data_IF_622179037622
#
_entry.id   IF_622179037622
#
_cell.length_a   1.000
_cell.length_b   1.000
_cell.length_c   1.000
_cell.angle_alpha   90.00
_cell.angle_beta   90.00
_cell.angle_gamma   90.00
#
_symmetry.space_group_name_H-M   'P 1'
#
loop_
_entity.id
_entity.type
_entity.pdbx_description
1 polymer ?
#
# COMPACT_ATOMS: atom_id res chain seq x y z
N UNK A 1 -71.69 -15.36 -44.24
CA UNK A 1 -72.00 -14.35 -43.31
C UNK A 1 -72.54 -14.82 -41.94
N UNK A 2 -71.71 -14.29 -40.99
CA UNK A 2 -72.07 -14.53 -39.31
C UNK A 2 -71.46 -15.75 -38.55
N UNK A 3 -70.14 -15.48 -37.78
CA UNK A 3 -70.30 -16.05 -36.62
C UNK A 3 -69.41 -15.72 -35.93
N UNK A 4 -68.63 -15.56 -34.95
CA UNK A 4 -68.57 -15.14 -33.35
C UNK A 4 -67.47 -16.71 -32.56
N UNK A 5 -66.50 -15.97 -32.04
CA UNK A 5 -66.18 -16.48 -30.76
C UNK A 5 -65.41 -17.92 -30.56
N UNK A 6 -64.55 -17.97 -29.77
CA UNK A 6 -64.04 -18.19 -28.52
C UNK A 6 -62.52 -19.10 -28.61
N UNK A 7 -61.11 -18.44 -27.75
CA UNK A 7 -60.79 -18.69 -26.40
C UNK A 7 -59.78 -19.60 -26.62
N UNK A 8 -58.80 -19.52 -26.07
CA UNK A 8 -58.12 -19.90 -24.75
C UNK A 8 -56.60 -20.22 -25.31
N UNK A 9 -56.00 -19.33 -24.52
CA UNK A 9 -55.03 -19.42 -23.30
C UNK A 9 -53.54 -20.29 -24.06
N UNK A 10 -52.56 -19.62 -23.36
CA UNK A 10 -51.47 -19.90 -22.51
C UNK A 10 -50.56 -18.66 -22.38
N UNK A 11 -50.18 -18.22 -20.96
CA UNK A 11 -49.50 -17.33 -20.41
C UNK A 11 -47.60 -17.78 -20.82
N UNK A 12 -47.13 -16.34 -21.04
CA UNK A 12 -45.73 -16.51 -20.09
C UNK A 12 -45.35 -14.98 -19.56
N UNK A 13 -44.93 -14.80 -18.36
CA UNK A 13 -45.17 -14.02 -17.46
C UNK A 13 -43.31 -13.75 -18.08
N UNK A 14 -42.56 -12.73 -18.36
CA UNK A 14 -41.15 -12.84 -17.87
C UNK A 14 -41.38 -11.03 -16.84
N UNK A 15 -41.00 -10.96 -15.52
CA UNK A 15 -40.28 -10.38 -14.87
C UNK A 15 -39.09 -10.00 -14.84
N UNK A 16 -38.87 -9.19 -14.86
CA UNK A 16 -37.19 -8.70 -14.31
C UNK A 16 -36.42 -8.25 -15.56
N UNK A 17 -36.02 -7.35 -15.70
CA UNK A 17 -34.74 -5.78 -14.58
C UNK A 17 -35.38 -4.61 -15.10
N UNK A 18 -35.82 -4.01 -14.72
CA UNK A 18 -35.85 -2.41 -15.03
C UNK A 18 -35.10 -1.82 -14.73
N UNK A 19 -33.56 -1.87 -15.59
CA UNK A 19 -32.72 -1.45 -15.36
C UNK A 19 -33.31 0.19 -15.89
N UNK A 20 -32.72 0.82 -14.65
CA UNK A 20 -33.15 2.37 -14.33
C UNK A 20 -32.43 3.24 -15.17
N UNK A 21 -32.70 4.02 -16.19
CA UNK A 21 -32.35 4.63 -17.33
C UNK A 21 -32.25 6.53 -16.95
N UNK A 22 -30.88 6.98 -16.68
CA UNK A 22 -31.48 8.52 -16.07
C UNK A 22 -31.39 9.20 -17.62
N UNK A 23 -32.15 10.39 -18.17
CA UNK A 23 -32.11 11.31 -19.09
C UNK A 23 -31.39 12.00 -18.82
N UNK A 24 -30.07 12.66 -19.47
CA UNK A 24 -29.40 14.10 -18.97
C UNK A 24 -29.18 14.62 -20.45
N UNK A 25 -30.23 15.70 -20.86
CA UNK A 25 -30.04 16.43 -21.47
C UNK A 25 -30.99 17.65 -21.82
N UNK A 26 -31.17 18.88 -22.19
CA UNK A 26 -32.69 19.59 -22.44
C UNK A 26 -31.67 20.12 -23.80
N UNK A 27 -32.68 19.94 -25.16
CA UNK A 27 -32.45 19.73 -26.48
C UNK A 27 -31.15 18.73 -27.12
N UNK A 28 -32.41 17.77 -27.66
CA UNK A 28 -32.13 17.32 -29.22
C UNK A 28 -31.13 16.35 -29.45
N UNK A 29 -30.31 15.83 -28.02
CA UNK A 29 -29.51 14.32 -28.90
C UNK A 29 -29.93 13.55 -27.37
N UNK A 30 -30.77 13.07 -27.15
CA UNK A 30 -30.57 12.14 -25.59
C UNK A 30 -29.47 11.16 -25.72
N UNK A 31 -28.53 11.20 -25.52
CA UNK A 31 -27.82 10.20 -25.28
C UNK A 31 -28.54 9.03 -24.22
N UNK A 32 -29.10 8.30 -24.34
CA UNK A 32 -28.90 6.79 -23.25
C UNK A 32 -27.89 6.63 -22.69
N UNK A 33 -26.89 7.03 -21.64
CA UNK A 33 -26.49 6.69 -20.93
C UNK A 33 -26.66 6.15 -19.99
N UNK A 34 -26.07 4.09 -19.75
CA UNK A 34 -26.41 3.67 -18.83
C UNK A 34 -25.89 4.05 -17.26
N UNK A 35 -27.01 3.60 -16.29
CA UNK A 35 -26.70 3.97 -15.22
C UNK A 35 -25.23 3.34 -14.65
N UNK A 36 -24.65 2.67 -15.13
CA UNK A 36 -23.47 1.65 -14.87
C UNK A 36 -22.35 3.29 -15.66
N UNK A 37 -22.04 3.31 -16.92
CA UNK A 37 -21.85 5.00 -17.05
C UNK A 37 -21.81 5.80 -16.91
N UNK A 38 -22.71 6.13 -15.97
CA UNK A 38 -22.91 7.24 -15.04
C UNK A 38 -22.25 7.06 -13.81
N UNK A 39 -22.21 5.76 -12.83
CA UNK A 39 -21.60 5.94 -12.24
C UNK A 39 -19.65 5.14 -12.40
N UNK A 40 -19.69 5.13 -13.32
CA UNK A 40 -17.99 4.54 -13.68
C UNK A 40 -17.75 6.29 -14.49
N UNK A 41 -18.72 7.44 -14.61
CA UNK A 41 -18.29 8.73 -14.80
C UNK A 41 -18.23 9.50 -13.60
N UNK A 42 -18.62 9.11 -12.64
CA UNK A 42 -19.41 9.74 -11.24
C UNK A 42 -18.23 9.11 -10.58
N UNK A 43 -17.67 7.88 -10.42
CA UNK A 43 -16.45 7.35 -9.82
C UNK A 43 -15.42 8.23 -10.05
N UNK A 44 -14.92 8.15 -11.78
CA UNK A 44 -13.93 8.88 -12.29
C UNK A 44 -13.81 10.72 -11.76
N UNK A 45 -14.93 11.14 -12.08
CA UNK A 45 -15.17 12.21 -11.72
C UNK A 45 -15.07 12.86 -10.11
N UNK A 46 -15.32 11.79 -9.04
CA UNK A 46 -15.14 11.64 -7.73
C UNK A 46 -14.22 11.29 -7.17
N UNK A 47 -12.83 10.66 -8.19
CA UNK A 47 -11.84 10.33 -7.53
C UNK A 47 -11.49 9.41 -6.72
N UNK A 48 -13.11 8.71 -6.50
CA UNK A 48 -12.92 7.22 -5.20
C UNK A 48 -11.42 6.38 -5.87
N UNK A 49 -10.15 6.59 -5.72
CA UNK A 49 -9.17 5.27 -5.58
C UNK A 49 -9.63 4.64 -4.44
N UNK A 50 -9.62 3.43 -4.32
CA UNK A 50 -9.87 2.39 -2.98
C UNK A 50 -8.45 2.30 -2.49
N UNK A 51 -8.09 2.01 -1.34
CA UNK A 51 -6.90 1.73 -1.03
C UNK A 51 -7.07 0.60 -0.18
N UNK A 52 -5.66 -0.91 -0.26
CA UNK A 52 -5.01 -1.80 -0.24
C UNK A 52 -4.03 -1.50 0.23
N UNK A 53 -3.80 -2.17 1.54
CA UNK A 53 -2.37 -1.49 2.76
C UNK A 53 -2.37 -3.26 3.03
N UNK A 54 -1.25 -3.56 3.19
CA UNK A 54 -0.40 -4.00 4.45
C UNK A 54 0.25 -3.91 5.37
N UNK A 55 0.48 -4.02 6.58
CA UNK A 55 1.65 -3.85 7.86
C UNK A 55 2.15 -4.88 8.38
N UNK A 56 3.60 -5.02 8.46
CA UNK A 56 4.79 -6.01 9.07
C UNK A 56 5.14 -5.47 10.49
N UNK A 57 5.39 -6.26 10.91
CA UNK A 57 6.19 -6.14 12.31
C UNK A 57 7.00 -7.18 12.74
N UNK A 58 7.41 -7.88 11.72
CA UNK A 58 9.06 -8.70 11.60
C UNK A 58 10.18 -7.64 12.05
N UNK A 59 10.81 -8.57 12.77
CA UNK A 59 12.57 -7.38 12.75
C UNK A 59 13.17 -7.97 11.52
N UNK A 60 13.33 -7.52 10.51
CA UNK A 60 14.09 -7.42 9.42
C UNK A 60 15.26 -6.40 9.89
N UNK A 61 16.36 -7.42 8.71
CA UNK A 61 17.23 -6.41 8.48
C UNK A 61 17.56 -6.00 7.15
N UNK A 62 17.31 -5.01 6.57
CA UNK A 62 17.46 -4.39 5.34
C UNK A 62 18.80 -3.40 4.74
N UNK A 63 19.45 -4.51 4.10
CA UNK A 63 20.80 -3.86 2.89
C UNK A 63 19.79 -2.62 2.20
N UNK A 64 20.74 -1.86 1.43
CA UNK A 64 20.46 -1.26 0.52
C UNK A 64 20.02 -1.74 -0.97
N UNK A 65 21.03 -3.08 -1.37
CA UNK A 65 20.79 -3.76 -2.40
C UNK A 65 19.81 -4.74 -2.13
N UNK A 66 18.68 -4.51 -1.00
CA UNK A 66 17.46 -5.86 -1.19
C UNK A 66 16.38 -4.47 -1.26
N UNK A 67 16.20 -3.09 -1.87
CA UNK A 67 15.59 -2.04 -2.07
C UNK A 67 15.75 -1.97 -3.57
N UNK A 68 16.67 -1.95 -3.90
CA UNK A 68 17.25 -2.16 -5.36
C UNK A 68 16.70 -3.36 -5.83
N UNK A 69 16.84 -4.71 -5.45
CA UNK A 69 15.75 -5.72 -5.83
C UNK A 69 14.32 -5.48 -5.92
N UNK A 70 13.88 -4.71 -4.91
CA UNK A 70 12.39 -4.30 -5.14
C UNK A 70 12.08 -3.52 -5.92
N UNK A 71 12.66 -2.53 -6.12
CA UNK A 71 12.57 -1.58 -7.07
C UNK A 71 12.58 -1.87 -8.39
N UNK A 72 13.71 -3.24 -8.98
CA UNK A 72 13.72 -4.24 -10.05
C UNK A 72 12.40 -4.75 -9.89
N UNK A 73 11.96 -5.59 -9.08
CA UNK A 73 10.71 -6.26 -9.25
C UNK A 73 9.43 -5.67 -9.37
N UNK A 74 9.39 -4.51 -8.99
CA UNK A 74 8.38 -3.86 -9.46
C UNK A 74 8.13 -3.14 -11.16
N UNK A 75 9.47 -2.89 -11.24
CA UNK A 75 10.17 -2.18 -12.63
C UNK A 75 9.38 -3.16 -13.51
N UNK A 76 9.65 -4.20 -13.00
CA UNK A 76 9.50 -5.55 -14.46
C UNK A 76 8.11 -6.15 -13.98
N UNK A 77 7.37 -5.91 -12.92
CA UNK A 77 6.04 -5.80 -13.09
C UNK A 77 5.34 -5.15 -13.66
N UNK A 78 5.44 -3.30 -13.34
CA UNK A 78 5.45 -2.42 -14.07
C UNK A 78 5.25 -2.41 -15.91
N UNK A 79 6.24 -3.54 -16.59
CA UNK A 79 6.54 -3.59 -17.57
C UNK A 79 5.61 -4.69 -18.36
N UNK A 80 4.80 -5.53 -17.24
CA UNK A 80 3.69 -6.21 -17.89
C UNK A 80 2.39 -5.73 -17.86
N UNK A 81 1.92 -4.46 -17.66
CA UNK A 81 1.36 -3.52 -17.52
C UNK A 81 1.48 -2.57 -18.99
N UNK A 82 0.24 -2.36 -19.93
CA UNK A 82 0.80 -1.22 -20.71
C UNK A 82 0.84 0.23 -20.28
N UNK A 83 1.93 0.39 -19.31
CA UNK A 83 2.30 1.55 -18.60
C UNK A 83 2.67 3.00 -19.90
N UNK A 84 1.88 3.81 -19.13
CA UNK A 84 2.17 5.26 -20.45
C UNK A 84 2.89 6.08 -19.97
N UNK A 85 2.85 5.96 -17.80
CA UNK A 85 3.98 7.13 -17.10
C UNK A 85 4.48 6.31 -15.80
N UNK A 86 5.68 6.63 -15.69
CA UNK A 86 5.83 6.30 -14.43
C UNK A 86 6.91 6.74 -13.22
N UNK A 87 6.27 7.52 -11.92
CA UNK A 87 7.71 8.60 -11.50
C UNK A 87 7.76 7.22 -10.18
N UNK A 88 8.94 7.35 -9.76
CA UNK A 88 9.28 6.46 -8.71
C UNK A 88 10.12 8.10 -7.20
N UNK A 89 9.83 8.18 -6.27
CA UNK A 89 9.99 9.06 -5.09
C UNK A 89 10.28 8.48 -4.21
N UNK A 90 11.75 8.47 -4.12
CA UNK A 90 12.33 8.12 -2.26
C UNK A 90 12.08 9.29 -1.62
N UNK A 91 12.33 8.89 -0.24
CA UNK A 91 12.20 10.25 0.66
C UNK A 91 12.85 9.23 1.99
N UNK A 92 13.89 9.61 2.26
CA UNK A 92 14.68 9.06 3.98
C UNK A 92 14.25 10.07 4.88
N UNK A 93 13.96 9.20 5.83
CA UNK A 93 13.58 10.19 7.14
C UNK A 93 14.57 9.75 8.36
N UNK A 94 15.50 10.77 8.65
CA UNK A 94 16.39 10.56 9.92
C UNK A 94 16.05 10.90 11.01
N UNK A 95 16.87 10.21 12.11
CA UNK A 95 16.39 10.60 13.29
C UNK A 95 16.53 11.77 14.20
N UNK A 96 17.33 13.07 13.59
CA UNK A 96 17.70 14.38 13.64
C UNK A 96 16.49 15.19 13.04
N UNK A 97 15.25 14.96 12.32
CA UNK A 97 14.48 15.40 12.19
C UNK A 97 14.48 15.72 10.34
N UNK A 98 15.51 15.51 10.24
CA UNK A 98 15.90 15.78 8.56
C UNK A 98 15.15 14.76 7.67
N UNK A 99 15.10 14.95 6.34
CA UNK A 99 14.92 14.56 5.17
C UNK A 99 15.24 14.76 3.64
N UNK A 100 15.53 13.83 3.08
CA UNK A 100 16.11 14.19 2.19
C UNK A 100 14.88 12.95 1.22
N UNK A 101 14.15 13.98 0.09
CA UNK A 101 13.55 13.58 -1.03
C UNK A 101 14.50 13.43 -2.38
N UNK A 102 14.22 12.32 -2.84
CA UNK A 102 14.57 11.93 -4.35
C UNK A 102 13.46 11.26 -5.69
N UNK A 103 13.69 12.72 -6.58
CA UNK A 103 12.55 12.02 -7.53
C UNK A 103 12.30 11.42 -8.50
N UNK A 104 13.85 10.32 -8.06
CA UNK A 104 13.99 9.45 -9.08
C UNK A 104 14.71 7.77 -8.08
N UNK A 105 14.68 6.84 -8.51
CA UNK A 105 15.30 5.69 -7.96
C UNK A 105 16.64 5.79 -8.45
N UNK A 106 17.53 6.37 -9.05
CA UNK A 106 18.32 6.81 -9.55
C UNK A 106 19.42 7.85 -8.69
N UNK A 107 18.72 9.13 -8.58
CA UNK A 107 19.57 9.54 -7.55
C UNK A 107 19.00 9.35 -6.20
N UNK A 108 18.47 8.62 -5.65
CA UNK A 108 18.52 7.71 -4.68
C UNK A 108 19.49 6.89 -4.48
N UNK A 109 19.83 5.97 -5.47
CA UNK A 109 21.17 5.56 -5.30
C UNK A 109 22.55 5.78 -5.51
N UNK A 110 22.73 6.97 -6.78
CA UNK A 110 23.47 7.61 -6.80
C UNK A 110 23.91 9.04 -4.90
N UNK A 111 22.47 8.65 -3.95
CA UNK A 111 23.26 9.44 -2.83
C UNK A 111 24.17 8.63 -1.65
N UNK A 112 25.03 9.03 -1.44
CA UNK A 112 26.44 8.57 -0.76
C UNK A 112 25.70 8.19 0.45
N UNK A 113 26.00 7.22 0.74
CA UNK A 113 25.42 6.79 2.72
C UNK A 113 26.27 7.78 3.50
N UNK A 114 27.35 8.56 3.28
CA UNK A 114 28.26 9.44 4.28
C UNK A 114 27.30 10.06 4.90
N UNK A 115 25.96 10.19 5.12
CA UNK A 115 25.34 11.15 5.96
C UNK A 115 25.34 10.61 7.75
N UNK A 116 26.19 11.08 8.45
CA UNK A 116 26.38 10.84 9.96
C UNK A 116 25.21 10.13 10.81
N UNK A 117 23.96 10.89 10.20
CA UNK A 117 22.97 10.73 10.62
C UNK A 117 22.21 9.60 10.51
N UNK A 118 21.50 8.21 11.93
CA UNK A 118 20.98 7.24 11.42
C UNK A 118 19.50 7.01 10.46
N UNK A 119 19.42 6.53 9.75
CA UNK A 119 18.14 6.27 8.96
C UNK A 119 16.92 5.81 9.82
N UNK A 120 15.88 6.19 10.18
CA UNK A 120 15.04 5.87 10.98
C UNK A 120 13.89 5.55 9.62
N UNK A 121 13.28 5.72 8.81
CA UNK A 121 12.83 5.38 7.80
C UNK A 121 12.70 5.71 6.20
N UNK A 122 12.29 4.95 5.81
CA UNK A 122 12.70 4.96 3.70
C UNK A 122 11.18 4.55 3.45
N UNK A 123 10.66 5.90 2.67
CA UNK A 123 9.40 6.15 1.98
C UNK A 123 9.99 5.91 0.67
N UNK A 124 9.16 4.51 -0.17
CA UNK A 124 9.57 4.50 -1.42
C UNK A 124 8.02 4.82 -2.09
N UNK A 125 7.92 5.89 -2.52
CA UNK A 125 6.75 5.81 -3.63
C UNK A 125 6.62 6.03 -5.43
N UNK A 126 5.64 4.96 -5.69
CA UNK A 126 5.83 4.88 -7.24
C UNK A 126 4.50 5.26 -7.79
N UNK A 127 4.26 6.01 -8.44
CA UNK A 127 3.15 6.75 -8.93
C UNK A 127 3.22 6.33 -10.78
N UNK A 128 1.93 5.44 -10.99
CA UNK A 128 2.35 4.76 -12.29
C UNK A 128 1.02 4.71 -13.20
N UNK A 129 0.58 5.27 -14.56
CA UNK A 129 -0.63 5.36 -15.01
C UNK A 129 -0.79 4.16 -16.01
N UNK A 130 -1.64 3.09 -16.09
CA UNK A 130 -2.21 1.88 -16.15
C UNK A 130 -3.49 2.12 -17.44
N UNK A 131 -3.03 1.49 -18.65
CA UNK A 131 -4.14 1.55 -19.49
C UNK A 131 -4.86 0.20 -19.54
N UNK A 132 -6.56 0.20 -19.35
CA UNK A 132 -6.78 -0.94 -19.14
C UNK A 132 -7.53 -0.96 -20.22
N UNK A 133 -7.52 -2.59 -20.78
CA UNK A 133 -8.03 -3.42 -21.94
C UNK A 133 -9.70 -2.63 -22.07
N UNK A 134 -10.53 -2.77 -21.06
CA UNK A 134 -11.92 -2.93 -20.80
C UNK A 134 -11.80 -1.34 -20.90
N UNK A 135 -11.32 -0.28 -20.81
CA UNK A 135 -11.60 1.09 -20.81
C UNK A 135 -10.91 2.09 -21.73
N UNK A 136 -10.10 1.45 -22.22
CA UNK A 136 -8.89 2.09 -22.32
C UNK A 136 -8.37 3.57 -22.22
N UNK A 137 -8.88 3.64 -21.26
CA UNK A 137 -8.29 5.26 -20.18
C UNK A 137 -7.36 5.00 -19.48
N UNK A 138 -6.20 6.04 -19.60
CA UNK A 138 -5.23 5.72 -18.70
C UNK A 138 -5.88 6.02 -16.76
N UNK A 139 -5.43 5.16 -16.22
CA UNK A 139 -5.46 5.14 -14.61
C UNK A 139 -4.32 5.19 -13.77
N UNK A 140 -4.93 6.56 -12.88
CA UNK A 140 -3.51 6.38 -12.06
C UNK A 140 -3.71 4.96 -10.70
N UNK A 141 -2.33 4.60 -10.78
CA UNK A 141 -2.34 3.94 -9.31
C UNK A 141 -1.07 4.47 -8.36
N UNK A 142 -0.87 4.10 -7.30
CA UNK A 142 0.08 4.89 -6.23
C UNK A 142 0.24 3.61 -5.11
N UNK A 143 1.47 3.13 -5.02
CA UNK A 143 2.38 2.30 -4.50
C UNK A 143 3.29 3.34 -3.01
N UNK A 144 2.60 3.16 -2.16
CA UNK A 144 3.25 3.57 -0.82
C UNK A 144 4.09 2.31 -0.17
N UNK A 145 5.66 2.49 0.04
CA UNK A 145 6.28 1.12 0.83
C UNK A 145 7.17 2.42 1.84
N UNK A 146 6.86 2.01 3.11
CA UNK A 146 7.48 2.62 3.94
C UNK A 146 8.12 1.88 4.72
N UNK A 147 9.17 1.60 5.14
CA UNK A 147 10.17 0.82 5.51
C UNK A 147 10.76 1.43 7.22
N UNK A 148 10.52 1.05 7.92
CA UNK A 148 10.66 1.66 9.88
C UNK A 148 11.78 0.63 10.11
N UNK A 149 12.70 1.57 10.55
CA UNK A 149 13.68 0.76 11.92
C UNK A 149 13.53 0.71 13.02
N UNK A 150 12.98 -0.31 13.55
CA UNK A 150 12.48 -0.31 15.03
C UNK A 150 13.38 0.53 15.83
N UNK A 151 14.83 0.70 15.77
CA UNK A 151 15.67 0.53 16.66
C UNK A 151 15.93 2.18 16.68
N UNK A 152 15.93 2.80 15.58
CA UNK A 152 15.60 4.35 15.10
C UNK A 152 14.49 5.22 15.45
N UNK A 153 13.01 3.80 15.74
CA UNK A 153 11.87 4.75 16.09
C UNK A 153 12.17 4.65 17.53
N UNK A 154 12.34 3.72 18.00
CA UNK A 154 12.30 3.67 19.78
C UNK A 154 13.58 4.36 20.41
N UNK A 155 14.70 4.72 19.28
CA UNK A 155 15.78 6.01 20.06
C UNK A 155 15.22 7.52 19.83
N UNK A 156 14.57 7.37 18.97
CA UNK A 156 13.54 8.50 18.64
C UNK A 156 12.65 8.84 19.74
N UNK A 157 11.63 8.23 20.05
CA UNK A 157 11.16 7.95 20.64
C UNK A 157 11.40 8.32 22.49
N UNK A 158 12.43 7.82 22.53
CA UNK A 158 13.58 7.66 23.89
C UNK A 158 13.91 9.54 23.74
N UNK A 159 13.78 10.30 22.79
CA UNK A 159 14.39 11.38 22.68
C UNK A 159 13.74 12.72 22.56
N UNK A 160 12.19 12.03 22.20
CA UNK A 160 11.44 13.02 22.16
C UNK A 160 10.24 12.88 23.72
N UNK A 161 10.22 11.86 24.24
CA UNK A 161 9.69 11.26 25.45
C UNK A 161 10.42 11.47 26.65
N UNK A 162 10.21 12.58 27.38
CA UNK A 162 10.94 12.67 28.52
C UNK A 162 10.18 10.95 29.58
N UNK A 163 10.23 10.24 29.19
CA UNK A 163 9.00 9.21 30.21
C UNK A 163 9.18 7.86 29.29
N UNK A 164 8.67 6.98 29.99
CA UNK A 164 7.67 5.56 29.28
C UNK A 164 6.81 6.00 28.14
N UNK A 165 7.45 5.75 26.94
CA UNK A 165 5.50 6.06 26.01
C UNK A 165 4.45 5.33 26.50
N UNK A 166 3.59 6.14 26.05
CA UNK A 166 2.17 5.23 25.96
C UNK A 166 2.63 3.71 25.05
N UNK A 167 1.37 3.11 25.75
CA UNK A 167 0.90 1.47 25.13
C UNK A 167 0.91 1.25 23.73
N UNK A 168 0.12 2.54 23.24
CA UNK A 168 -0.34 2.80 22.02
C UNK A 168 0.44 2.92 21.09
N UNK A 169 1.96 3.95 21.45
CA UNK A 169 3.28 4.31 20.74
C UNK A 169 3.87 2.84 20.44
N UNK A 170 4.08 2.62 21.44
CA UNK A 170 5.13 1.23 21.10
C UNK A 170 4.28 0.40 20.14
N UNK A 171 2.95 0.37 20.49
CA UNK A 171 2.44 -0.44 19.23
C UNK A 171 2.85 -0.29 18.07
N UNK A 172 3.00 1.58 17.95
CA UNK A 172 3.10 1.84 16.18
C UNK A 172 4.62 1.81 15.99
N UNK A 173 5.63 2.12 17.11
CA UNK A 173 6.89 1.52 16.64
C UNK A 173 7.18 0.40 16.90
N UNK A 174 6.56 -0.78 16.50
CA UNK A 174 6.82 -2.09 16.16
C UNK A 174 6.43 -3.06 14.77
N UNK A 175 6.07 -1.61 13.80
CA UNK A 175 5.86 -1.79 12.43
C UNK A 175 7.07 -1.66 11.63
N UNK A 176 7.90 -2.55 11.05
CA UNK A 176 8.92 -2.75 10.31
C UNK A 176 8.53 -2.17 8.68
N UNK A 177 7.24 -2.79 8.50
CA UNK A 177 6.94 -1.77 6.93
C UNK A 177 5.80 -1.63 7.26
N UNK A 178 5.29 -0.77 6.25
CA UNK A 178 3.95 -0.68 5.66
C UNK A 178 3.54 -0.58 4.18
N UNK A 179 2.65 -0.96 3.48
CA UNK A 179 2.61 -0.89 2.23
C UNK A 179 1.14 -0.48 2.28
N UNK A 180 0.64 0.49 1.12
CA UNK A 180 -0.46 1.33 1.23
C UNK A 180 -0.09 1.36 -0.64
N UNK A 181 -1.53 1.07 -1.04
CA UNK A 181 -1.76 0.96 -2.52
C UNK A 181 -2.83 1.36 -2.98
N UNK A 182 -2.86 2.53 -3.55
CA UNK A 182 -4.11 3.10 -4.36
C UNK A 182 -4.57 2.27 -5.16
N UNK A 183 -5.56 2.28 -6.09
CA UNK A 183 -6.05 1.79 -7.48
C UNK A 183 -7.79 1.75 -7.77
N UNK A 184 -7.67 1.40 -9.08
CA UNK A 184 -9.11 1.86 -9.46
C UNK A 184 -8.77 0.26 -9.86
N UNK A 185 -7.91 -0.64 -9.91
CA UNK A 185 -8.48 -2.14 -10.61
C UNK A 185 -7.89 -2.73 -9.22
N UNK A 186 -8.69 -3.60 -8.05
CA UNK A 186 -8.00 -4.84 -7.30
C UNK A 186 -7.59 -5.55 -7.99
N UNK A 187 -7.87 -6.28 -8.60
CA UNK A 187 -6.70 -7.30 -9.10
C UNK A 187 -5.40 -6.83 -9.49
N UNK A 188 -4.79 -5.53 -10.52
CA UNK A 188 -3.56 -5.04 -10.22
C UNK A 188 -3.21 -4.92 -9.21
N UNK A 189 -4.13 -4.05 -8.14
CA UNK A 189 -3.34 -4.00 -6.86
C UNK A 189 -2.90 -5.08 -5.96
N UNK A 190 -3.35 -5.99 -5.83
CA UNK A 190 -3.30 -7.44 -5.41
C UNK A 190 -2.27 -8.22 -5.95
N UNK A 191 -1.66 -8.00 -7.21
CA UNK A 191 -0.47 -8.83 -7.64
C UNK A 191 0.39 -7.68 -7.32
N UNK A 192 0.36 -6.67 -6.97
CA UNK A 192 1.52 -5.62 -7.18
C UNK A 192 1.92 -5.92 -5.34
N UNK A 193 0.38 -6.27 -4.26
CA UNK A 193 0.66 -6.60 -3.43
C UNK A 193 1.31 -7.81 -3.13
N UNK A 194 0.84 -8.80 -3.43
CA UNK A 194 1.77 -10.08 -3.38
C UNK A 194 3.12 -10.25 -3.89
N UNK A 195 3.60 -9.18 -4.65
CA UNK A 195 4.84 -9.55 -5.03
C UNK A 195 5.87 -8.69 -4.25
N UNK A 196 5.48 -7.57 -3.48
CA UNK A 196 5.81 -7.07 -2.71
C UNK A 196 5.83 -7.72 -1.01
N UNK A 197 4.77 -9.00 -0.65
CA UNK A 197 4.47 -9.86 0.15
C UNK A 197 5.60 -10.83 -0.17
N UNK A 198 5.99 -11.16 -1.13
CA UNK A 198 6.75 -12.19 -1.74
C UNK A 198 8.02 -11.82 -1.23
N UNK A 199 8.79 -10.37 -1.40
CA UNK A 199 9.73 -10.05 -1.77
C UNK A 199 10.19 -9.51 -0.09
N UNK A 200 9.05 -9.51 0.97
CA UNK A 200 9.51 -9.32 2.11
C UNK A 200 9.65 -10.75 3.16
N UNK A 201 8.69 -11.32 2.32
CA UNK A 201 9.28 -13.42 2.94
C UNK A 201 10.26 -13.55 2.52
N UNK A 202 11.64 -12.88 0.84
CA UNK A 202 12.84 -13.42 1.20
C UNK A 202 13.71 -12.75 2.47
N UNK A 203 13.48 -11.71 2.68
CA UNK A 203 14.81 -10.77 3.36
C UNK A 203 14.76 -11.29 4.49
N UNK A 204 16.42 -11.44 4.82
CA UNK A 204 16.65 -12.21 6.23
C UNK A 204 15.97 -11.76 7.45
N UNK A 205 15.47 -12.42 8.61
CA UNK A 205 14.81 -12.19 9.24
C UNK A 205 16.22 -12.51 10.55
N UNK A 206 15.96 -11.31 11.53
CA UNK A 206 17.22 -11.49 12.37
C UNK A 206 16.53 -12.87 13.31
N UNK A 207 17.18 -13.66 14.06
CA UNK A 207 16.87 -14.66 15.00
C UNK A 207 16.56 -14.29 15.93
N UNK A 208 15.46 -14.25 16.84
CA UNK A 208 14.90 -14.23 17.88
C UNK A 208 15.31 -15.29 18.51
N UNK A 209 16.00 -15.11 19.53
CA UNK A 209 16.41 -16.13 20.58
C UNK A 209 15.14 -15.55 21.61
N UNK A 210 13.89 -16.79 21.72
CA UNK A 210 13.33 -16.12 22.75
C UNK A 210 13.59 -16.22 24.32
N UNK A 211 14.87 -17.29 24.40
CA UNK A 211 15.63 -17.53 25.76
C UNK A 211 16.60 -15.88 25.89
N UNK A 212 16.55 -15.25 25.26
CA UNK A 212 17.58 -14.19 25.65
C UNK A 212 16.45 -12.94 25.82
N UNK A 213 15.28 -13.12 25.54
CA UNK A 213 14.54 -12.32 25.98
C UNK A 213 14.02 -12.30 27.46
N UNK A 214 13.74 -13.91 27.86
CA UNK A 214 13.47 -13.75 29.50
C UNK A 214 15.02 -14.10 29.63
N UNK A 215 16.27 -14.22 30.06
CA UNK A 215 16.91 -13.90 30.38
C UNK A 215 17.64 -12.32 30.92
N UNK A 216 17.24 -11.51 29.38
CA UNK A 216 17.24 -9.95 29.55
C UNK A 216 16.42 -8.97 30.54
N UNK A 217 15.26 -10.07 30.25
CA UNK A 217 13.98 -9.69 31.32
C UNK A 217 14.12 -9.79 33.05
N UNK A 218 15.19 -11.05 33.18
CA UNK A 218 15.62 -10.97 34.47
C UNK A 218 17.08 -11.04 34.82
N UNK A 219 17.65 -9.88 34.29
CA UNK A 219 18.48 -9.42 34.01
C UNK A 219 18.90 -8.60 35.32
N UNK A 220 17.81 -7.67 35.02
CA UNK A 220 17.66 -6.39 36.23
C UNK A 220 17.68 -7.34 37.81
N UNK A 221 17.70 -8.57 37.83
CA UNK A 221 17.64 -8.98 39.65
C UNK A 221 19.32 -9.42 39.55
N UNK A 222 19.99 -9.44 38.66
CA UNK A 222 21.38 -10.26 38.93
C UNK A 222 22.09 -8.70 39.54
N UNK A 223 22.20 -7.23 39.23
CA UNK A 223 23.15 -6.56 39.84
C UNK A 223 22.94 -6.35 41.21
N UNK A 224 21.38 -7.16 41.75
CA UNK A 224 21.41 -6.93 43.04
C UNK A 224 21.83 -8.53 43.97
N UNK A 225 22.24 -8.97 43.32
CA UNK A 225 22.49 -10.54 44.12
C UNK A 225 23.91 -10.46 44.24
N UNK A 226 24.48 -9.92 42.91
CA UNK A 226 26.26 -9.73 42.77
C UNK A 226 26.73 -8.14 43.87
N UNK A 227 26.02 -7.52 44.35
CA UNK A 227 25.95 -6.87 45.17
C UNK A 227 26.07 -7.53 47.00
N UNK A 228 25.42 -8.15 47.35
CA UNK A 228 25.40 -8.65 48.65
C UNK A 228 26.52 -10.53 48.24
N UNK A 229 27.48 -10.18 47.41
CA UNK A 229 28.67 -12.02 47.34
C UNK A 229 30.14 -11.40 47.67
N UNK A 230 29.86 -9.43 47.83
CA UNK A 230 31.55 -9.20 48.64
C UNK A 230 31.22 -8.74 49.72
#
# INVERSE_FOLDING_TARGET
MNDKIANDNDSNANDGTSGDVAIIGESSKSTQVSLQTLQGIYNELTGKSEEVGKSYSKPIRLKFSDIEQLNHKITQACEQYNVVSGNCTATVYYVDDTRDQFSSFDRFRLHNTGTTSPVESVLLKYNFLVILPKTKKPQSYTVSIRLASRVAVAKRMESEFFGAPPSIFRLMGNRTAVIEIQYVDYMVARNFLNLIDEWFKGIPTAPEFKQLHWLQARSHLIPRLARFAT
#
